data_IF_841316669127
#
_entry.id   IF_841316669127
#
_cell.length_a   1.000
_cell.length_b   1.000
_cell.length_c   1.000
_cell.angle_alpha   90.00
_cell.angle_beta   90.00
_cell.angle_gamma   90.00
#
_symmetry.space_group_name_H-M   'P 1'
#
loop_
_entity.id
_entity.type
_entity.pdbx_description
1 polymer ?
#
# COMPACT_ATOMS: atom_id res chain seq x y z
N UNK A 1 38.03 -12.52 10.00
CA UNK A 1 37.86 -11.10 9.78
C UNK A 1 38.79 -10.21 10.18
N UNK A 2 39.19 -9.39 9.53
CA UNK A 2 39.50 -8.27 10.02
C UNK A 2 38.72 -7.58 10.26
N UNK A 3 39.21 -7.13 12.15
CA UNK A 3 38.26 -5.99 12.55
C UNK A 3 38.60 -4.83 12.00
N UNK A 4 38.03 -4.03 10.66
CA UNK A 4 38.12 -3.14 10.21
C UNK A 4 37.96 -2.22 11.50
N UNK A 5 38.77 -0.80 11.77
CA UNK A 5 38.65 0.05 12.69
C UNK A 5 37.13 0.80 12.40
N UNK A 6 36.38 1.65 13.69
CA UNK A 6 35.01 1.99 13.32
C UNK A 6 35.24 3.21 12.25
N UNK A 7 36.42 3.55 12.37
CA UNK A 7 36.87 4.68 11.82
C UNK A 7 37.24 4.41 10.10
N UNK A 8 37.57 3.41 9.79
CA UNK A 8 38.15 2.55 8.53
C UNK A 8 36.80 2.68 7.62
N UNK A 9 35.55 1.75 8.63
CA UNK A 9 34.51 1.73 8.30
C UNK A 9 33.70 3.41 7.85
N UNK A 10 33.53 4.07 8.23
CA UNK A 10 33.53 5.76 8.39
C UNK A 10 34.06 6.26 7.11
N UNK A 11 35.28 5.97 7.02
CA UNK A 11 35.99 6.53 5.87
C UNK A 11 35.50 5.43 4.27
N UNK A 12 35.44 4.53 4.08
CA UNK A 12 34.74 3.25 3.04
C UNK A 12 32.80 4.15 3.33
N UNK A 13 32.49 4.40 4.31
CA UNK A 13 30.93 4.95 3.80
C UNK A 13 31.05 6.08 3.22
N UNK A 14 31.89 6.84 3.44
CA UNK A 14 32.13 8.26 3.45
C UNK A 14 32.11 8.72 1.91
N UNK A 15 33.47 7.92 1.84
CA UNK A 15 34.00 7.60 -0.10
C UNK A 15 32.72 7.19 -1.15
N UNK A 16 31.91 5.86 -0.84
CA UNK A 16 30.82 5.33 -1.06
C UNK A 16 29.70 6.69 -1.70
N UNK A 17 29.44 7.36 -0.59
CA UNK A 17 28.64 8.27 -1.01
C UNK A 17 29.07 9.70 -1.59
N UNK A 18 30.36 9.77 -1.20
CA UNK A 18 30.75 10.86 -2.32
C UNK A 18 30.74 10.23 -3.48
N UNK A 19 31.02 9.09 -4.35
CA UNK A 19 30.97 8.50 -5.32
C UNK A 19 29.63 8.08 -6.06
N UNK A 20 28.60 7.97 -5.22
CA UNK A 20 26.99 7.55 -5.41
C UNK A 20 26.58 8.80 -5.83
N UNK A 21 26.64 9.68 -5.50
CA UNK A 21 26.47 11.56 -5.43
C UNK A 21 27.33 12.39 -6.32
N UNK A 22 28.16 11.35 -6.85
CA UNK A 22 29.39 12.41 -7.76
C UNK A 22 29.84 13.45 -7.67
N UNK A 23 30.15 13.48 -6.03
CA UNK A 23 30.45 14.62 -5.79
C UNK A 23 32.16 14.77 -5.12
N UNK A 24 32.60 15.93 -5.40
CA UNK A 24 34.15 16.39 -5.02
C UNK A 24 34.90 16.46 -3.65
N UNK A 25 35.47 16.28 -3.07
CA UNK A 25 36.02 16.37 -1.72
C UNK A 25 36.01 18.11 -1.72
N UNK A 26 36.19 18.40 -2.43
CA UNK A 26 35.77 20.24 -2.56
C UNK A 26 34.38 20.96 -2.48
N UNK A 27 33.80 20.02 -3.12
CA UNK A 27 32.49 20.52 -3.48
C UNK A 27 31.69 19.85 -1.93
N UNK A 28 32.12 18.86 -1.33
CA UNK A 28 31.40 18.38 -0.23
C UNK A 28 31.98 19.52 0.58
N UNK A 29 33.34 19.66 0.73
CA UNK A 29 33.85 20.60 1.91
C UNK A 29 33.22 21.94 1.71
N UNK A 30 33.13 22.71 0.84
CA UNK A 30 32.15 23.54 0.70
C UNK A 30 30.68 23.74 1.13
N UNK A 31 29.94 22.80 1.38
CA UNK A 31 28.83 22.18 1.23
C UNK A 31 29.12 21.97 2.84
N UNK A 32 29.65 21.58 3.66
CA UNK A 32 29.71 21.77 4.83
C UNK A 32 29.98 23.14 6.19
N UNK A 33 30.74 23.70 5.04
CA UNK A 33 31.57 24.77 5.82
C UNK A 33 33.23 24.47 6.07
N UNK A 34 34.00 23.65 5.41
CA UNK A 34 34.95 22.87 5.61
C UNK A 34 36.31 23.47 4.50
N UNK A 35 37.43 23.36 5.31
CA UNK A 35 37.95 23.48 4.05
C UNK A 35 38.75 22.19 3.33
N UNK A 36 38.65 21.95 2.36
CA UNK A 36 38.90 20.69 1.22
C UNK A 36 40.48 19.61 2.09
N UNK A 37 41.46 20.23 2.65
CA UNK A 37 42.25 19.26 3.49
C UNK A 37 41.51 18.77 4.70
N UNK A 38 40.47 19.37 5.42
CA UNK A 38 39.76 18.92 6.41
C UNK A 38 39.10 17.17 5.80
N UNK A 39 38.45 17.36 4.98
CA UNK A 39 37.48 16.30 4.41
C UNK A 39 38.72 15.43 3.72
N UNK A 40 39.82 15.49 3.00
CA UNK A 40 41.16 14.49 2.40
C UNK A 40 41.28 14.12 3.95
N UNK A 41 41.48 15.13 5.08
CA UNK A 41 41.97 14.03 6.40
C UNK A 41 41.21 13.34 6.89
N UNK A 42 39.90 13.74 6.91
CA UNK A 42 38.70 12.45 7.54
C UNK A 42 38.71 10.81 6.64
N UNK A 43 39.09 11.30 5.45
CA UNK A 43 39.02 10.17 4.57
C UNK A 43 40.83 9.35 4.30
N UNK A 44 41.21 9.53 4.93
CA UNK A 44 42.83 8.82 5.41
C UNK A 44 42.62 7.60 6.48
N UNK A 45 43.07 6.80 6.15
CA UNK A 45 42.91 5.62 7.35
C UNK A 45 44.18 5.94 8.18
N UNK A 46 45.04 6.41 7.48
CA UNK A 46 46.65 6.69 8.51
C UNK A 46 46.07 7.43 9.46
N UNK A 47 44.78 8.68 9.63
CA UNK A 47 45.29 9.43 10.98
C UNK A 47 43.92 9.36 10.94
N UNK A 48 43.00 8.90 12.63
CA UNK A 48 41.89 8.52 12.59
C UNK A 48 41.31 9.53 13.75
N UNK A 49 41.12 10.83 12.65
CA UNK A 49 40.22 11.87 12.46
C UNK A 49 38.69 11.77 11.99
N UNK A 50 38.00 11.92 12.87
CA UNK A 50 36.41 11.79 13.24
C UNK A 50 35.70 13.67 12.82
N UNK A 51 35.14 13.91 12.05
CA UNK A 51 34.39 15.24 12.06
C UNK A 51 33.85 15.37 13.23
N UNK A 52 33.26 16.61 13.84
CA UNK A 52 32.36 16.56 14.94
C UNK A 52 30.81 15.72 14.86
N UNK A 53 30.40 15.49 16.07
CA UNK A 53 29.08 15.29 16.40
C UNK A 53 28.10 16.12 15.02
N UNK A 54 28.35 17.31 15.66
CA UNK A 54 27.39 18.34 14.77
C UNK A 54 27.78 18.19 12.99
N UNK A 55 29.08 18.17 12.87
CA UNK A 55 29.30 17.79 11.45
C UNK A 55 28.71 16.25 10.49
N UNK A 56 29.22 15.37 11.21
CA UNK A 56 28.50 14.25 11.01
C UNK A 56 26.79 14.32 10.91
N UNK A 57 26.22 14.88 11.23
CA UNK A 57 24.61 15.48 11.17
C UNK A 57 24.62 16.12 9.86
N UNK A 58 25.18 16.78 9.71
CA UNK A 58 25.47 17.46 8.42
C UNK A 58 25.77 16.20 7.07
N UNK A 59 26.71 15.94 7.39
CA UNK A 59 27.03 14.74 6.55
C UNK A 59 26.36 13.91 6.17
N UNK A 60 25.09 13.24 7.27
CA UNK A 60 24.09 12.65 6.67
C UNK A 60 22.76 13.02 6.58
N UNK A 61 22.51 14.71 6.32
CA UNK A 61 21.67 14.70 6.05
C UNK A 61 22.18 15.33 4.24
N UNK A 62 23.02 15.90 4.12
CA UNK A 62 23.60 15.98 2.69
C UNK A 62 23.23 14.42 1.70
N UNK A 63 23.62 13.33 2.26
CA UNK A 63 23.46 11.98 1.79
C UNK A 63 22.74 11.41 1.75
N UNK A 64 21.05 12.06 2.80
CA UNK A 64 20.31 11.02 3.25
C UNK A 64 20.02 9.96 3.69
N UNK A 65 21.56 9.91 4.94
CA UNK A 65 21.69 8.70 5.49
C UNK A 65 21.19 8.71 6.97
N UNK A 66 21.68 7.63 7.53
CA UNK A 66 21.64 8.12 8.74
C UNK A 66 23.00 7.76 9.90
N UNK A 67 23.38 8.45 10.89
CA UNK A 67 24.61 8.98 11.68
C UNK A 67 24.76 7.41 11.92
N UNK A 68 24.47 6.38 12.27
CA UNK A 68 24.96 4.97 12.24
C UNK A 68 25.04 4.96 11.64
N UNK A 69 24.67 4.79 10.07
CA UNK A 69 25.41 4.08 8.99
C UNK A 69 26.78 4.27 8.55
N UNK A 70 26.62 5.88 8.85
CA UNK A 70 28.38 6.70 8.57
C UNK A 70 29.56 6.25 9.86
N UNK A 71 28.66 5.41 11.02
CA UNK A 71 30.06 5.26 11.78
C UNK A 71 29.95 3.68 11.73
N UNK A 72 28.67 2.82 11.12
CA UNK A 72 28.76 1.25 11.11
C UNK A 72 28.36 0.59 11.79
N UNK A 73 27.46 1.23 12.06
CA UNK A 73 26.37 0.57 13.14
C UNK A 73 25.03 -0.19 12.48
N UNK A 74 25.16 0.35 11.25
CA UNK A 74 24.15 -0.59 10.34
C UNK A 74 24.57 -0.72 9.44
N UNK A 75 24.10 -2.16 8.74
CA UNK A 75 24.31 -1.35 6.67
C UNK A 75 23.62 -1.28 6.13
N UNK A 76 22.33 -0.80 5.94
CA UNK A 76 21.64 -0.10 5.20
C UNK A 76 21.99 1.80 5.29
N UNK A 77 21.80 1.96 4.21
CA UNK A 77 22.02 3.79 4.73
C UNK A 77 20.46 4.62 5.73
N UNK A 78 19.83 3.22 5.84
CA UNK A 78 18.43 4.26 6.84
C UNK A 78 18.41 3.00 7.99
N UNK A 79 18.06 3.07 8.93
CA UNK A 79 17.44 2.14 10.51
C UNK A 79 16.33 1.64 9.99
N UNK A 80 15.17 2.32 9.06
CA UNK A 80 14.05 1.53 8.62
C UNK A 80 13.92 0.66 7.47
N UNK A 81 14.87 1.37 6.73
CA UNK A 81 15.08 0.15 6.03
C UNK A 81 15.89 -1.45 6.53
N UNK A 82 16.77 -1.34 7.24
CA UNK A 82 17.54 -2.13 8.18
C UNK A 82 16.65 -3.06 8.82
N UNK A 83 15.71 -2.36 9.32
CA UNK A 83 14.58 -2.92 10.18
C UNK A 83 13.61 -3.49 9.66
N UNK A 84 13.52 -3.73 8.27
CA UNK A 84 12.57 -3.85 7.26
C UNK A 84 13.42 -5.09 6.54
N UNK A 85 14.54 -4.98 6.22
CA UNK A 85 15.02 -5.95 5.52
C UNK A 85 15.36 -7.32 6.74
N UNK A 86 15.70 -7.06 8.14
CA UNK A 86 15.57 -7.95 9.09
C UNK A 86 14.63 -8.85 9.19
N UNK A 87 13.32 -7.96 9.41
CA UNK A 87 12.07 -8.70 9.87
C UNK A 87 11.72 -9.44 8.29
N UNK A 88 11.53 -9.11 7.31
CA UNK A 88 11.59 -9.89 5.85
C UNK A 88 11.89 -10.51 4.92
N UNK A 89 13.37 -10.34 5.48
CA UNK A 89 14.66 -10.97 4.47
C UNK A 89 14.53 -10.30 3.27
N UNK A 90 13.75 -9.22 3.20
CA UNK A 90 14.15 -8.18 2.10
C UNK A 90 15.74 -7.39 1.41
N UNK A 91 16.03 -7.69 0.50
CA UNK A 91 17.21 -6.65 0.43
C UNK A 91 17.07 -4.97 0.52
N UNK A 92 18.06 -4.45 1.00
CA UNK A 92 17.58 -3.29 1.03
C UNK A 92 17.42 -1.88 -0.46
N UNK A 93 17.56 -2.43 -1.52
CA UNK A 93 16.77 -2.24 -2.47
C UNK A 93 15.28 -2.19 -2.42
N UNK A 94 14.75 -3.68 -2.11
CA UNK A 94 13.09 -3.93 -2.37
C UNK A 94 12.64 -3.14 -0.91
N UNK A 95 13.33 -3.38 0.22
CA UNK A 95 12.94 -2.55 1.35
C UNK A 95 12.92 -0.82 1.09
N UNK A 96 13.42 -0.53 0.57
CA UNK A 96 14.06 0.81 0.46
C UNK A 96 12.26 1.50 -0.63
N UNK A 97 11.92 0.62 -1.15
CA UNK A 97 10.67 0.94 -2.05
C UNK A 97 9.14 1.38 -0.96
N UNK A 98 9.82 0.28 0.12
CA UNK A 98 8.23 0.51 1.13
C UNK A 98 8.72 2.00 1.53
N UNK A 99 9.92 2.40 1.78
CA UNK A 99 9.67 4.49 2.04
C UNK A 99 9.59 5.36 1.71
N UNK A 100 8.90 4.93 0.70
CA UNK A 100 8.70 5.88 -0.91
C UNK A 100 7.15 6.73 -1.01
N UNK A 101 7.37 8.06 -0.68
CA UNK A 101 5.92 8.67 -0.44
C UNK A 101 5.14 8.17 -1.08
N UNK A 102 5.11 7.76 -2.89
CA UNK A 102 4.57 7.60 -4.11
C UNK A 102 4.30 6.25 -3.78
N UNK A 103 4.28 5.25 -2.15
CA UNK A 103 3.78 4.03 -2.86
C UNK A 103 2.39 3.80 -1.52
N UNK A 104 1.78 3.42 -2.89
CA UNK A 104 -0.22 3.44 -2.35
C UNK A 104 0.26 2.26 -1.20
N UNK A 105 0.44 2.34 0.11
CA UNK A 105 0.46 1.65 1.08
C UNK A 105 -0.92 0.43 1.06
N UNK A 106 -2.40 1.24 1.15
CA UNK A 106 -3.54 0.72 0.80
C UNK A 106 -3.62 -0.28 -0.40
N UNK A 107 -3.41 -0.41 -1.40
CA UNK A 107 -3.23 -1.36 -2.35
C UNK A 107 -2.26 -2.37 -2.49
N UNK A 108 -0.81 -2.23 -1.68
CA UNK A 108 -0.06 -3.10 -1.40
C UNK A 108 -1.24 -4.27 -0.20
N UNK A 109 -1.61 -2.80 0.95
CA UNK A 109 -1.69 -4.31 1.98
C UNK A 109 -2.98 -5.05 1.76
N UNK A 110 -3.55 -4.41 0.18
CA UNK A 110 -5.06 -5.27 -0.36
C UNK A 110 -4.46 -6.57 -1.06
N UNK A 111 -3.21 -6.45 -1.74
CA UNK A 111 -2.46 -7.55 -2.44
C UNK A 111 -1.83 -8.58 -1.55
N UNK A 112 -1.17 -8.22 -0.34
CA UNK A 112 -0.29 -8.71 0.66
C UNK A 112 -1.51 -9.57 1.52
N UNK A 113 -2.64 -9.05 1.57
CA UNK A 113 -4.00 -9.87 2.92
C UNK A 113 -4.94 -10.50 1.89
N UNK A 114 -4.54 -10.52 0.01
CA UNK A 114 -5.15 -11.47 -0.15
C UNK A 114 -4.81 -13.12 -0.15
N UNK A 115 -6.23 -13.61 0.00
CA UNK A 115 -6.17 -15.45 0.04
C UNK A 115 -4.49 -15.91 -0.97
N UNK A 116 -5.20 -15.68 -2.15
CA UNK A 116 -4.43 -15.76 -3.10
C UNK A 116 -2.49 -15.36 -3.38
N UNK A 117 -2.39 -14.40 -2.26
CA UNK A 117 -1.00 -14.21 -2.10
C UNK A 117 0.27 -15.12 -2.12
N UNK A 118 0.34 -16.08 -1.16
CA UNK A 118 1.08 -17.18 -0.88
C UNK A 118 0.92 -17.82 -2.04
N UNK A 119 0.29 -18.30 -3.02
CA UNK A 119 -0.06 -19.02 -4.95
C UNK A 119 0.43 -18.09 -5.49
N UNK A 120 0.30 -16.96 -5.27
CA UNK A 120 0.86 -16.40 -6.42
C UNK A 120 2.70 -16.14 -6.33
N UNK A 121 3.22 -15.66 -5.15
CA UNK A 121 4.17 -15.69 -4.95
C UNK A 121 4.66 -17.34 -6.02
N UNK A 122 4.22 -18.74 -5.39
CA UNK A 122 4.59 -19.76 -5.59
C UNK A 122 4.66 -19.68 -7.41
N UNK A 123 3.89 -19.81 -7.96
CA UNK A 123 3.56 -19.48 -9.44
C UNK A 123 4.45 -18.41 -9.83
N UNK A 124 5.10 -17.42 -9.40
CA UNK A 124 6.04 -16.45 -9.82
C UNK A 124 7.06 -17.35 -9.88
N UNK A 125 7.37 -18.17 -8.88
CA UNK A 125 8.70 -18.80 -8.40
C UNK A 125 8.52 -20.08 -9.06
N UNK A 126 7.20 -20.74 -10.25
CA UNK A 126 7.69 -21.89 -10.92
C UNK A 126 7.82 -21.16 -12.65
N UNK A 127 6.99 -20.33 -12.61
CA UNK A 127 7.60 -19.39 -13.60
C UNK A 127 8.82 -19.00 -14.38
N UNK A 128 9.47 -18.18 -13.03
CA UNK A 128 10.86 -17.35 -13.23
C UNK A 128 11.77 -18.74 -13.35
N UNK A 129 11.08 -20.13 -12.71
CA UNK A 129 12.85 -21.20 -12.89
C UNK A 129 12.56 -22.26 -13.71
N UNK A 130 11.11 -22.19 -14.49
CA UNK A 130 10.76 -23.11 -15.46
C UNK A 130 11.55 -23.61 -16.65
N UNK A 131 12.84 -22.49 -17.09
CA UNK A 131 13.66 -23.16 -17.82
C UNK A 131 14.48 -24.06 -17.91
N UNK A 132 14.36 -24.59 -16.20
CA UNK A 132 15.55 -25.26 -16.12
C UNK A 132 14.96 -27.13 -16.75
N UNK A 133 14.25 -27.22 -16.85
CA UNK A 133 13.07 -28.54 -17.46
C UNK A 133 13.09 -28.62 -19.74
N UNK A 134 14.29 -28.59 -19.92
CA UNK A 134 14.26 -28.89 -21.49
C UNK A 134 14.76 -30.38 -21.53
N UNK A 135 13.59 -31.14 -21.64
CA UNK A 135 13.52 -32.65 -21.86
C UNK A 135 13.72 -32.85 -23.62
N UNK A 136 15.16 -32.73 -23.52
CA UNK A 136 15.76 -33.38 -24.98
C UNK A 136 15.18 -34.56 -25.37
N UNK A 137 13.72 -35.07 -25.56
CA UNK A 137 14.08 -36.25 -26.65
C UNK A 137 14.70 -36.09 -27.92
N UNK A 138 15.74 -37.44 -28.15
CA UNK A 138 16.07 -37.56 -29.01
C UNK A 138 15.76 -38.61 -29.99
N UNK A 139 14.42 -38.67 -30.83
CA UNK A 139 14.21 -39.81 -31.71
C UNK A 139 14.08 -38.95 -33.13
N UNK A 140 14.93 -39.81 -34.03
CA UNK A 140 15.38 -39.45 -35.34
C UNK A 140 14.28 -39.39 -36.15
N UNK A 141 13.52 -39.81 -36.16
CA UNK A 141 12.07 -39.71 -37.10
C UNK A 141 10.70 -38.55 -37.39
N UNK A 142 10.64 -37.88 -36.23
CA UNK A 142 9.26 -36.71 -35.64
C UNK A 142 9.99 -35.36 -35.76
N UNK A 143 9.18 -34.42 -36.11
CA UNK A 143 8.84 -33.13 -36.38
C UNK A 143 9.45 -32.47 -34.79
N UNK A 144 10.35 -31.71 -35.20
CA UNK A 144 11.02 -30.91 -33.64
C UNK A 144 9.41 -29.77 -33.37
N UNK A 145 8.50 -30.52 -32.76
CA UNK A 145 7.71 -29.23 -32.07
C UNK A 145 8.12 -29.39 -30.92
N UNK A 146 8.95 -27.87 -30.50
CA UNK A 146 9.64 -27.19 -29.54
C UNK A 146 8.33 -26.80 -28.81
N UNK A 147 7.29 -27.58 -28.10
CA UNK A 147 6.25 -27.42 -27.40
C UNK A 147 6.63 -26.44 -25.94
N UNK A 148 6.68 -25.20 -25.68
CA UNK A 148 7.13 -24.22 -24.82
C UNK A 148 6.09 -24.08 -23.71
N UNK A 149 5.25 -26.05 -23.43
CA UNK A 149 3.88 -25.96 -22.61
C UNK A 149 4.30 -25.60 -21.21
N UNK A 150 5.40 -25.38 -20.56
CA UNK A 150 5.85 -25.52 -19.27
C UNK A 150 6.18 -23.95 -18.30
N UNK A 151 6.45 -23.51 -19.75
CA UNK A 151 6.86 -21.91 -19.50
C UNK A 151 5.30 -20.98 -19.53
N UNK A 152 5.02 -21.35 -20.92
CA UNK A 152 3.35 -20.70 -20.74
C UNK A 152 2.70 -21.27 -19.80
N UNK A 153 2.08 -22.37 -19.02
CA UNK A 153 1.25 -22.63 -18.30
C UNK A 153 1.38 -22.26 -17.23
N UNK A 154 2.82 -22.49 -16.31
CA UNK A 154 3.09 -21.56 -15.57
C UNK A 154 3.14 -20.55 -15.52
N UNK A 155 3.36 -19.14 -16.37
CA UNK A 155 2.89 -17.87 -17.20
C UNK A 155 1.67 -17.68 -16.40
N UNK A 156 0.75 -18.42 -17.37
CA UNK A 156 -0.49 -18.62 -17.57
C UNK A 156 -1.22 -18.49 -16.04
N UNK A 157 -1.00 -19.26 -15.12
CA UNK A 157 -0.85 -19.51 -13.78
C UNK A 157 -0.44 -18.96 -13.01
N UNK A 158 0.17 -17.76 -13.01
CA UNK A 158 1.12 -16.79 -12.41
C UNK A 158 -0.30 -15.49 -12.79
N UNK A 159 0.04 -14.92 -14.01
CA UNK A 159 -0.77 -14.21 -14.44
C UNK A 159 -2.55 -14.75 -14.15
N UNK A 160 -3.17 -15.65 -14.45
CA UNK A 160 -4.36 -15.88 -13.70
C UNK A 160 -4.43 -15.87 -11.91
N UNK A 161 -3.54 -15.84 -11.30
CA UNK A 161 -3.87 -16.26 -9.95
C UNK A 161 -3.56 -14.41 -9.62
N UNK A 162 -2.72 -13.48 -10.11
CA UNK A 162 -3.05 -12.16 -10.11
C UNK A 162 -4.38 -11.65 -10.02
N UNK A 163 -4.75 -11.98 -11.67
CA UNK A 163 -6.22 -11.88 -12.01
C UNK A 163 -7.35 -11.64 -10.74
N UNK A 164 -7.76 -13.00 -10.23
CA UNK A 164 -7.90 -13.29 -8.81
C UNK A 164 -8.02 -12.46 -7.91
N UNK A 165 -6.65 -11.79 -7.22
CA UNK A 165 -6.56 -10.87 -6.31
C UNK A 165 -6.87 -9.49 -6.87
N UNK A 166 -7.12 -8.99 -8.33
CA UNK A 166 -7.06 -7.56 -8.61
C UNK A 166 -8.76 -7.92 -8.63
N UNK A 167 -9.75 -9.03 -9.03
CA UNK A 167 -10.98 -8.89 -8.44
C UNK A 167 -11.63 -9.34 -7.33
N UNK A 168 -11.00 -9.69 -6.42
CA UNK A 168 -11.06 -9.79 -5.34
C UNK A 168 -11.00 -8.49 -4.68
N UNK A 169 -10.22 -7.34 -4.66
CA UNK A 169 -9.74 -6.00 -4.17
C UNK A 169 -11.00 -5.32 -5.01
N UNK A 170 -11.67 -5.66 -6.50
CA UNK A 170 -11.92 -4.70 -7.15
C UNK A 170 -13.50 -4.67 -6.56
N UNK A 171 -13.83 -5.92 -6.25
CA UNK A 171 -15.10 -6.80 -5.50
C UNK A 171 -15.40 -5.76 -4.10
N UNK A 172 -14.24 -5.98 -3.44
CA UNK A 172 -14.30 -5.34 -2.20
C UNK A 172 -14.38 -3.75 -2.33
N UNK A 173 -13.49 -2.92 -3.23
CA UNK A 173 -13.83 -1.63 -3.38
C UNK A 173 -14.99 -1.33 -3.68
N UNK A 174 -15.30 -1.81 -4.50
CA UNK A 174 -17.27 -1.67 -5.01
C UNK A 174 -18.16 -1.63 -3.69
N UNK A 175 -18.06 -3.13 -3.14
CA UNK A 175 -18.49 -2.99 -2.02
C UNK A 175 -18.76 -1.86 -0.89
N UNK A 176 -17.70 -1.10 -0.47
CA UNK A 176 -17.28 0.03 0.04
C UNK A 176 -17.61 0.95 -0.69
N UNK A 177 -17.97 1.41 -1.81
CA UNK A 177 -18.44 2.50 -2.00
C UNK A 177 -20.13 2.82 -2.02
N UNK A 178 -20.60 1.19 -2.58
CA UNK A 178 -22.15 1.06 -2.50
C UNK A 178 -22.83 0.94 -0.92
N UNK A 179 -21.93 0.46 0.30
CA UNK A 179 -22.16 0.80 1.30
C UNK A 179 -22.45 2.41 1.96
N UNK A 180 -21.64 3.18 1.53
CA UNK A 180 -21.03 4.64 1.64
C UNK A 180 -21.98 5.40 1.42
N UNK A 181 -22.61 4.97 -0.08
CA UNK A 181 -23.70 5.30 -1.37
C UNK A 181 -24.71 5.03 -0.05
N UNK A 182 -25.35 3.80 0.32
CA UNK A 182 -26.69 3.55 0.72
C UNK A 182 -26.42 3.92 2.10
N UNK A 183 -25.71 4.33 3.06
CA UNK A 183 -25.83 5.28 3.96
C UNK A 183 -26.18 6.43 4.10
N UNK A 184 -25.48 7.31 2.68
CA UNK A 184 -26.05 8.78 2.70
C UNK A 184 -27.36 8.50 1.75
N UNK A 185 -28.25 7.84 0.86
CA UNK A 185 -29.77 7.87 0.48
C UNK A 185 -30.30 7.39 1.49
N UNK A 186 -30.17 6.76 2.85
CA UNK A 186 -30.65 6.18 4.03
C UNK A 186 -30.80 7.16 5.01
N UNK A 187 -29.76 8.42 5.13
CA UNK A 187 -29.54 9.62 5.73
C UNK A 187 -30.90 10.62 5.61
N UNK A 188 -31.06 10.82 3.97
CA UNK A 188 -31.35 12.08 3.49
C UNK A 188 -33.04 11.42 3.54
N UNK A 189 -32.95 9.75 3.40
CA UNK A 189 -34.24 9.90 3.17
C UNK A 189 -34.85 9.27 4.63
N UNK A 190 -34.53 9.31 6.26
CA UNK A 190 -35.03 9.53 7.01
C UNK A 190 -35.14 10.80 7.77
N UNK A 191 -34.21 11.98 6.90
CA UNK A 191 -34.66 13.16 7.49
C UNK A 191 -35.65 13.79 6.77
N UNK A 192 -35.84 13.39 5.09
CA UNK A 192 -37.14 13.98 4.11
C UNK A 192 -38.58 13.17 5.70
N UNK A 193 -38.31 12.22 5.61
CA UNK A 193 -39.51 11.69 6.72
C UNK A 193 -39.52 12.42 7.91
N UNK A 194 -38.43 12.50 8.77
CA UNK A 194 -39.07 13.80 9.92
C UNK A 194 -39.18 14.92 9.70
N UNK A 195 -38.95 15.40 8.60
CA UNK A 195 -39.33 16.80 8.02
C UNK A 195 -40.87 16.65 7.80
N UNK A 196 -41.32 15.88 7.01
CA UNK A 196 -42.27 15.67 6.21
C UNK A 196 -43.99 14.92 7.24
N UNK A 197 -43.07 13.68 8.15
CA UNK A 197 -44.32 13.30 8.77
C UNK A 197 -45.23 13.48 9.96
N UNK A 198 -44.81 14.92 10.31
CA UNK A 198 -45.77 15.81 11.02
C UNK A 198 -47.54 16.61 10.33
N UNK A 199 -46.65 16.49 9.21
CA UNK A 199 -47.73 16.95 7.70
C UNK A 199 -48.44 15.96 6.99
N UNK A 200 -47.77 14.81 7.00
CA UNK A 200 -48.55 13.35 6.63
C UNK A 200 -49.39 12.77 7.62
N UNK A 201 -49.42 12.80 9.00
CA UNK A 201 -50.05 12.43 10.44
C UNK A 201 -51.49 13.03 9.94
N UNK A 202 -52.40 12.06 9.26
CA UNK A 202 -53.62 12.52 9.27
C UNK A 202 -54.48 13.13 8.22
N UNK A 203 -53.08 12.69 7.12
CA UNK A 203 -53.75 13.40 5.68
C UNK A 203 -53.42 12.25 4.72
N UNK A 204 -54.21 11.27 4.24
CA UNK A 204 -53.85 10.10 3.95
C UNK A 204 -53.24 10.44 2.22
N UNK A 205 -53.36 11.68 1.52
CA UNK A 205 -52.69 11.64 -0.11
C UNK A 205 -51.51 12.27 0.38
N UNK A 206 -51.06 12.82 1.43
CA UNK A 206 -49.94 13.14 2.34
C UNK A 206 -49.06 11.82 2.41
N UNK A 207 -49.96 10.92 3.16
CA UNK A 207 -49.37 9.80 3.30
C UNK A 207 -48.57 8.93 2.77
N UNK A 208 -49.31 8.80 1.26
CA UNK A 208 -49.50 8.09 0.15
C UNK A 208 -48.16 8.98 -0.63
N UNK A 209 -47.71 9.90 -0.88
CA UNK A 209 -47.13 11.12 -1.37
C UNK A 209 -45.67 10.18 -0.61
N UNK A 210 -45.91 10.59 0.68
CA UNK A 210 -44.57 10.09 1.56
C UNK A 210 -44.07 8.80 1.52
N UNK A 211 -45.01 7.59 1.38
CA UNK A 211 -44.39 6.68 0.83
C UNK A 211 -43.94 6.04 -0.04
N UNK A 212 -44.16 6.65 -1.53
CA UNK A 212 -43.76 6.97 -2.85
C UNK A 212 -42.37 7.48 -2.43
N UNK A 213 -42.10 8.63 -1.70
CA UNK A 213 -40.89 9.16 -1.65
C UNK A 213 -39.94 8.16 -0.95
N UNK A 214 -40.26 7.30 -0.04
CA UNK A 214 -39.56 6.77 0.57
C UNK A 214 -39.70 5.07 0.09
N UNK A 215 -40.04 4.80 -0.78
CA UNK A 215 -39.75 3.75 -2.22
C UNK A 215 -39.07 4.32 -3.20
N UNK A 216 -38.64 5.26 -3.72
CA UNK A 216 -37.81 5.73 -4.68
C UNK A 216 -36.46 5.93 -4.04
N UNK A 217 -36.39 6.23 -2.68
CA UNK A 217 -35.20 6.14 -1.66
C UNK A 217 -34.82 4.98 -1.95
N UNK A 218 -35.15 3.67 -1.49
CA UNK A 218 -34.96 2.46 -1.11
C UNK A 218 -34.89 1.75 -3.07
N UNK A 219 -35.29 2.51 -3.83
CA UNK A 219 -35.32 2.25 -5.28
C UNK A 219 -33.41 2.57 -5.58
N UNK A 220 -33.14 3.25 -5.24
CA UNK A 220 -31.53 3.92 -5.39
C UNK A 220 -30.38 3.41 -4.62
N UNK A 221 -30.89 2.71 -3.92
CA UNK A 221 -29.98 1.82 -3.14
C UNK A 221 -29.42 0.25 -4.11
N UNK A 222 -28.31 0.59 -3.99
CA UNK A 222 -27.49 -0.25 -5.12
C UNK A 222 -26.94 -1.31 -4.43
N UNK A 223 -26.33 -1.44 -3.59
CA UNK A 223 -25.46 -2.16 -2.26
C UNK A 223 -27.11 -3.07 -1.96
N UNK A 224 -26.30 -4.53 -1.33
CA UNK A 224 -26.98 -5.84 -0.49
C UNK A 224 -26.61 -5.19 1.06
N UNK A 225 -26.61 -4.69 1.44
CA UNK A 225 -26.20 -4.45 2.96
C UNK A 225 -27.59 -4.03 3.44
N UNK A 226 -28.51 -3.99 2.58
CA UNK A 226 -29.51 -2.74 3.28
C UNK A 226 -30.82 -3.90 2.46
N UNK A 227 -30.74 -4.77 2.04
CA UNK A 227 -31.73 -5.31 0.77
C UNK A 227 -33.10 -5.96 1.89
N UNK A 228 -32.97 -6.43 3.35
CA UNK A 228 -33.47 -6.56 4.33
C UNK A 228 -34.93 -5.47 4.15
N UNK A 229 -34.04 -3.95 4.19
CA UNK A 229 -35.21 -2.52 4.37
C UNK A 229 -36.25 -2.70 3.36
N UNK A 230 -35.15 -3.11 2.34
CA UNK A 230 -35.88 -3.41 1.17
C UNK A 230 -37.33 -3.93 1.13
N UNK A 231 -37.35 -4.78 1.73
CA UNK A 231 -38.69 -5.96 1.44
C UNK A 231 -39.45 -5.50 2.80
N UNK A 232 -39.25 -4.66 3.46
CA UNK A 232 -40.21 -3.85 4.39
C UNK A 232 -40.85 -3.07 4.34
N UNK A 233 -42.62 -3.26 4.34
CA UNK A 233 -43.08 -2.23 3.71
C UNK A 233 -42.98 -0.83 3.90
N UNK A 234 -43.04 0.27 3.14
CA UNK A 234 -42.60 1.80 2.86
C UNK A 234 -43.54 2.35 4.22
N UNK A 235 -44.61 2.04 4.35
CA UNK A 235 -45.57 2.66 5.52
C UNK A 235 -45.06 2.48 7.01
N UNK A 236 -44.10 1.18 7.05
CA UNK A 236 -43.94 0.69 8.33
C UNK A 236 -42.56 0.96 8.86
N UNK A 237 -42.07 1.39 7.67
CA UNK A 237 -40.76 2.36 7.86
C UNK A 237 -40.49 3.40 7.65
N UNK A 238 -41.66 4.55 7.52
CA UNK A 238 -42.12 5.58 7.89
C UNK A 238 -43.23 5.74 8.89
N UNK A 239 -43.68 4.41 9.81
CA UNK A 239 -43.87 4.67 11.37
C UNK A 239 -43.20 4.46 11.93
N UNK A 240 -42.05 3.74 11.72
CA UNK A 240 -40.48 3.58 12.58
C UNK A 240 -39.76 3.95 12.33
N UNK A 241 -39.70 4.70 11.97
CA UNK A 241 -38.04 4.93 10.97
C UNK A 241 -36.93 5.89 11.89
N UNK A 242 -37.56 6.34 13.16
CA UNK A 242 -36.49 6.55 14.21
C UNK A 242 -35.77 5.23 14.90
N UNK A 243 -36.97 4.40 15.18
CA UNK A 243 -36.23 2.97 15.21
C UNK A 243 -35.13 2.28 14.36
N UNK A 244 -35.82 2.56 13.15
CA UNK A 244 -34.58 2.02 12.11
C UNK A 244 -33.08 2.74 12.19
N UNK A 245 -33.58 4.31 11.84
CA UNK A 245 -32.61 4.84 12.37
C UNK A 245 -31.33 4.73 13.67
N UNK A 246 -31.78 4.60 14.83
CA UNK A 246 -30.98 4.57 15.63
C UNK A 246 -30.58 2.68 15.77
N UNK A 247 -31.38 1.76 15.11
CA UNK A 247 -30.77 0.39 15.48
C UNK A 247 -29.61 0.19 13.63
N UNK A 248 -29.82 1.10 12.95
CA UNK A 248 -28.68 1.30 11.67
C UNK A 248 -27.57 2.14 12.07
N UNK A 249 -27.69 3.32 13.03
CA UNK A 249 -26.46 4.04 13.75
C UNK A 249 -26.73 5.17 13.19
N UNK A 250 -27.95 5.40 12.26
CA UNK A 250 -27.88 6.57 11.38
C UNK A 250 -28.40 8.08 12.20
N UNK A 251 -27.59 8.72 11.99
CA UNK A 251 -28.31 10.36 12.57
C UNK A 251 -28.98 10.88 11.75
N UNK A 252 -30.04 11.41 12.58
CA UNK A 252 -31.13 11.85 11.58
C UNK A 252 -31.10 13.79 11.73
N UNK A 253 -31.00 14.28 10.79
CA UNK A 253 -30.50 15.71 11.00
C UNK A 253 -32.00 16.65 10.94
N UNK A 254 -32.04 16.78 12.11
CA UNK A 254 -33.22 17.70 12.94
C UNK A 254 -33.40 18.85 11.14
N UNK A 255 -34.27 18.92 10.76
CA UNK A 255 -34.85 19.83 9.81
C UNK A 255 -35.08 21.28 10.97
N UNK A 256 -34.01 22.67 10.07
CA UNK A 256 -34.41 24.04 11.02
C UNK A 256 -35.82 24.55 10.32
#
# INVERSE_FOLDING_TARGET
MISNSKHDVFVQNLKRLIKREGLTNALLAEKLDYSEHAVKRWLKTTEKNFPSLTTLVKISEIFNVDVAYLLGEQECEKISVQRISDLTGLTEEAASVLEKDSLNVRVLNDILSSKHFQKLILDVFEYTHSHHSTIKLEDKTALQLDFDISSDVTKFNASNTFVKILEEIYDSNTKGMNLQRDIQILQEMFDSIDKDYSLAAGNPKAMDLLTEIVRNYLDQMTGDNYDLLKKIDPQTIINRYKDFAKSLGIEIKKGR
#
